data_IF_362027379629
#
_entry.id   IF_362027379629
#
_cell.length_a   1.000
_cell.length_b   1.000
_cell.length_c   1.000
_cell.angle_alpha   90.00
_cell.angle_beta   90.00
_cell.angle_gamma   90.00
#
_symmetry.space_group_name_H-M   'P 1'
#
loop_
_entity.id
_entity.type
_entity.pdbx_description
1 polymer ?
#
# COMPACT_ATOMS: atom_id res chain seq x y z
N UNK A 1 19.62 9.31 9.16
CA UNK A 1 19.37 8.47 9.89
C UNK A 1 17.79 8.55 10.14
N UNK A 2 17.56 9.78 10.35
CA UNK A 2 16.08 10.77 10.75
C UNK A 2 15.27 10.51 9.76
N UNK A 3 15.69 10.70 8.26
CA UNK A 3 13.99 11.13 7.32
C UNK A 3 13.39 9.23 7.46
N UNK A 4 14.50 8.53 7.30
CA UNK A 4 13.91 6.99 7.18
C UNK A 4 12.79 6.48 8.14
N UNK A 5 12.33 7.19 9.42
CA UNK A 5 11.88 7.19 10.32
C UNK A 5 10.72 8.04 10.62
N UNK A 6 10.74 8.82 9.94
CA UNK A 6 9.96 9.95 9.62
C UNK A 6 8.95 9.91 8.41
N UNK A 7 9.37 9.34 7.61
CA UNK A 7 8.96 8.72 6.29
C UNK A 7 7.89 7.12 6.36
N UNK A 8 8.29 6.75 7.51
CA UNK A 8 7.51 5.46 8.04
C UNK A 8 6.46 5.95 9.24
N UNK A 9 6.80 6.69 9.65
CA UNK A 9 5.64 7.33 10.54
C UNK A 9 4.38 8.21 9.55
N UNK A 10 4.74 9.11 8.89
CA UNK A 10 3.50 9.32 7.71
C UNK A 10 2.80 8.65 6.68
N UNK A 11 3.24 7.31 6.40
CA UNK A 11 2.81 6.72 5.34
C UNK A 11 2.12 5.75 6.17
N UNK A 12 2.37 4.86 8.20
CA UNK A 12 1.23 4.54 8.61
C UNK A 12 -0.11 5.61 9.26
N UNK A 13 0.26 6.92 9.29
CA UNK A 13 -0.29 7.58 9.70
C UNK A 13 -1.50 8.14 8.32
N UNK A 14 -1.24 8.00 7.35
CA UNK A 14 -2.02 8.21 6.38
C UNK A 14 -3.43 7.19 5.62
N UNK A 15 -2.78 6.22 5.97
CA UNK A 15 -3.76 4.95 5.48
C UNK A 15 -5.01 4.95 6.70
N UNK A 16 -5.99 5.79 5.98
CA UNK A 16 -7.03 5.80 7.12
C UNK A 16 -8.17 4.70 7.53
N UNK A 17 -8.18 3.91 6.78
CA UNK A 17 -9.09 2.54 7.38
C UNK A 17 -8.90 1.31 5.97
N UNK A 18 -9.69 0.01 6.47
CA UNK A 18 -9.75 -0.91 5.41
C UNK A 18 -10.60 -0.67 4.55
N UNK A 19 -10.30 -0.55 3.28
CA UNK A 19 -11.44 -0.81 2.10
C UNK A 19 -10.97 0.51 1.78
N UNK A 20 -10.89 1.85 2.07
CA UNK A 20 -11.04 3.10 1.47
C UNK A 20 -9.78 3.05 -0.10
N UNK A 21 -8.73 2.33 0.22
CA UNK A 21 -7.61 2.36 -1.09
C UNK A 21 -8.09 1.04 -1.76
N UNK A 22 -9.29 0.24 -1.70
CA UNK A 22 -9.55 -0.45 -2.92
C UNK A 22 -9.40 -0.33 -3.99
N UNK A 23 -9.17 -1.20 -4.98
CA UNK A 23 -8.74 -0.45 -6.23
C UNK A 23 -7.79 -0.13 -6.86
N UNK A 24 -7.01 0.53 -5.61
CA UNK A 24 -5.71 1.78 -5.93
C UNK A 24 -4.69 1.09 -6.94
N UNK A 25 -4.11 1.47 -7.65
CA UNK A 25 -2.84 0.71 -8.35
C UNK A 25 -1.84 0.56 -7.79
N UNK A 26 -1.15 -0.50 -7.53
CA UNK A 26 0.15 -0.64 -6.97
C UNK A 26 1.64 -0.90 -8.30
N UNK A 27 2.34 0.14 -7.55
CA UNK A 27 3.33 1.00 -8.60
C UNK A 27 4.89 0.02 -7.98
N UNK A 28 5.52 0.29 -8.92
CA UNK A 28 6.98 -0.58 -8.74
C UNK A 28 8.08 1.51 -8.46
N UNK A 29 9.27 1.38 -8.03
CA UNK A 29 9.43 2.67 -7.87
C UNK A 29 9.78 3.39 -9.40
N UNK A 30 9.64 2.66 -9.97
CA UNK A 30 10.00 3.49 -12.04
C UNK A 30 8.20 3.26 -12.17
N UNK A 31 7.59 3.28 -12.01
CA UNK A 31 5.99 3.58 -11.96
C UNK A 31 5.52 2.52 -12.51
N UNK A 32 6.11 1.56 -13.01
CA UNK A 32 5.43 0.10 -13.30
C UNK A 32 4.32 -0.53 -12.67
N UNK A 33 2.86 -0.87 -12.94
CA UNK A 33 2.07 -1.66 -12.22
C UNK A 33 1.93 -3.08 -12.37
N UNK A 34 2.39 -3.08 -10.62
CA UNK A 34 2.07 -4.43 -9.91
C UNK A 34 0.99 -5.36 -10.31
N UNK A 35 0.03 -4.78 -10.17
CA UNK A 35 -1.33 -4.97 -9.17
C UNK A 35 -2.22 -4.10 -8.85
N UNK A 36 -3.36 -4.40 -8.24
CA UNK A 36 -4.47 -3.57 -7.81
C UNK A 36 -4.68 -3.83 -5.75
N UNK A 37 -5.04 -2.89 -5.12
CA UNK A 37 -5.04 -3.33 -3.74
C UNK A 37 -7.16 -3.62 -4.28
N UNK A 38 -6.86 -4.67 -3.24
CA UNK A 38 -7.86 -5.69 -2.56
C UNK A 38 -8.13 -4.80 -1.37
N UNK A 39 -7.76 -4.77 -0.04
CA UNK A 39 -7.93 -4.12 1.58
C UNK A 39 -6.87 -4.36 2.00
N UNK A 40 -6.71 -3.26 2.98
CA UNK A 40 -5.96 -3.27 3.78
C UNK A 40 -6.03 -4.21 5.50
N UNK A 41 -4.58 -4.93 5.54
CA UNK A 41 -5.29 -5.68 6.90
C UNK A 41 -4.57 -4.78 8.06
N UNK A 42 -5.10 -4.46 9.14
CA UNK A 42 -5.11 -3.82 10.18
C UNK A 42 -4.45 -4.73 11.87
N UNK A 43 -3.69 -4.54 12.25
CA UNK A 43 -3.16 -5.36 13.51
C UNK A 43 -4.22 -4.95 14.94
N UNK A 44 -3.93 -5.65 15.98
CA UNK A 44 -4.71 -5.32 16.95
C UNK A 44 -5.13 -4.05 17.87
N UNK A 45 -4.97 -3.05 17.31
CA UNK A 45 -4.43 -1.72 17.57
C UNK A 45 -5.27 -0.93 16.38
N UNK A 46 -5.87 -1.47 15.86
CA UNK A 46 -6.28 -0.91 14.34
C UNK A 46 -5.52 -0.40 13.12
N UNK A 47 -4.24 -0.61 13.40
CA UNK A 47 -3.59 0.06 12.56
C UNK A 47 -2.82 -0.55 11.45
N UNK A 48 -2.72 0.17 10.23
CA UNK A 48 -2.35 -0.41 9.09
C UNK A 48 -1.10 -1.30 9.57
N UNK A 49 -0.85 -3.21 8.31
CA UNK A 49 -0.17 -3.81 8.62
C UNK A 49 0.46 -3.67 7.22
N UNK A 50 -0.65 -4.64 6.64
CA UNK A 50 0.05 -5.10 5.37
C UNK A 50 -1.11 -4.27 4.15
N UNK A 51 -0.90 -4.30 2.77
CA UNK A 51 -1.99 -4.40 1.78
C UNK A 51 -1.62 -5.59 1.46
N UNK A 52 -3.12 -6.14 0.96
CA UNK A 52 -3.32 -7.29 -0.40
C UNK A 52 -3.42 -6.90 -1.38
N UNK A 53 -2.65 -7.47 -2.37
CA UNK A 53 -2.47 -6.95 -3.46
C UNK A 53 -3.11 -7.84 -4.57
N UNK A 54 -3.76 -7.80 -5.54
CA UNK A 54 -3.79 -8.65 -6.84
C UNK A 54 -2.97 -8.50 -7.89
N UNK A 55 -2.23 -9.66 -8.10
CA UNK A 55 -1.28 -9.21 -9.33
C UNK A 55 -1.74 -9.86 -10.45
N UNK A 56 -1.42 -8.72 -11.41
CA UNK A 56 -1.33 -9.36 -12.71
C UNK A 56 -3.04 -8.97 -13.13
N UNK A 57 -3.44 -9.50 -14.79
CA UNK A 57 -4.77 -8.80 -15.40
C UNK A 57 -5.78 -10.13 -14.99
N UNK A 58 -5.28 -11.20 -14.60
CA UNK A 58 -6.41 -13.05 -13.89
C UNK A 58 -6.21 -12.68 -12.85
N UNK A 59 -5.69 -12.17 -12.21
CA UNK A 59 -5.93 -12.35 -10.46
C UNK A 59 -5.92 -13.24 -9.92
N UNK A 60 -4.90 -14.58 -10.07
CA UNK A 60 -5.24 -15.89 -9.56
C UNK A 60 -4.01 -15.78 -8.74
N UNK A 61 -3.18 -14.88 -7.88
CA UNK A 61 -2.28 -14.52 -7.21
C UNK A 61 -2.18 -13.34 -6.57
N UNK A 62 -2.37 -12.88 -4.89
CA UNK A 62 -2.46 -12.50 -4.26
C UNK A 62 -0.91 -12.06 -3.41
N UNK A 63 -0.52 -11.28 -2.88
CA UNK A 63 0.43 -10.56 -2.43
C UNK A 63 0.26 -10.11 -0.69
N UNK A 64 0.97 -10.02 0.18
CA UNK A 64 0.42 -9.39 1.22
C UNK A 64 1.96 -7.93 1.08
N UNK A 65 1.47 -6.50 1.44
CA UNK A 65 3.17 -6.16 0.83
C UNK A 65 3.11 -5.15 2.43
N UNK A 66 3.58 -4.92 3.59
CA UNK A 66 3.99 -4.32 4.36
C UNK A 66 3.96 -2.79 4.38
N UNK A 67 3.02 -1.88 5.05
CA UNK A 67 2.54 -0.82 4.82
C UNK A 67 3.85 0.29 4.80
N UNK A 68 4.96 -0.28 5.68
CA UNK A 68 6.26 0.34 5.63
C UNK A 68 6.58 0.62 4.55
N UNK A 69 6.62 -0.28 3.63
CA UNK A 69 7.22 0.34 2.15
C UNK A 69 6.13 0.78 1.10
N UNK A 70 5.57 1.84 1.65
CA UNK A 70 4.46 1.78 0.78
C UNK A 70 3.76 3.68 1.14
N UNK A 71 4.13 4.03 0.10
CA UNK A 71 3.60 5.83 -0.10
C UNK A 71 2.15 5.87 -0.81
N UNK A 72 1.26 6.60 -0.84
CA UNK A 72 0.33 7.08 -0.90
C UNK A 72 0.12 8.14 -2.17
N UNK A 73 -0.29 8.15 -3.10
CA UNK A 73 -0.19 9.00 -4.13
C UNK A 73 -2.01 9.11 -4.16
N UNK A 74 -2.25 9.92 -4.27
CA UNK A 74 -4.13 9.90 -4.11
C UNK A 74 -4.33 11.17 -5.17
N UNK A 75 -3.29 11.54 -5.58
CA UNK A 75 -4.16 11.98 -7.43
C UNK A 75 -4.05 10.93 -8.33
N UNK A 76 -3.01 9.93 -8.30
CA UNK A 76 -2.79 8.99 -9.48
C UNK A 76 -3.62 7.77 -8.82
N UNK A 77 -4.33 7.70 -7.49
CA UNK A 77 -5.29 6.69 -7.10
C UNK A 77 -3.83 5.90 -6.88
N UNK A 78 -2.70 5.95 -6.37
CA UNK A 78 -2.03 4.85 -6.54
C UNK A 78 -1.17 4.51 -4.95
N UNK A 79 -0.55 3.22 -5.31
CA UNK A 79 0.17 3.03 -3.89
C UNK A 79 1.70 2.77 -4.63
N UNK A 80 2.72 3.28 -3.91
CA UNK A 80 4.32 3.29 -4.75
C UNK A 80 4.92 2.56 -3.56
N UNK A 81 5.36 1.61 -4.38
CA UNK A 81 6.44 0.99 -3.25
C UNK A 81 7.93 1.68 -3.78
N UNK A 82 8.57 2.07 -2.27
CA UNK A 82 9.97 2.36 -2.26
C UNK A 82 11.22 1.54 -1.59
#
# INVERSE_FOLDING_TARGET
MTDVLENQKASRERLEAPGEYAGYKVLDPEGHKIGCVLELFVNLHDEPEYVRVKLGLFGLRTVMIPVEIVTVDETRRALVLR
#
